data_IF_613160725018
#
_entry.id   IF_613160725018
#
_cell.length_a   1.000
_cell.length_b   1.000
_cell.length_c   1.000
_cell.angle_alpha   90.00
_cell.angle_beta   90.00
_cell.angle_gamma   90.00
#
_symmetry.space_group_name_H-M   'P 1'
#
loop_
_entity.id
_entity.type
_entity.pdbx_description
1 polymer ?
#
# COMPACT_ATOMS: atom_id res chain seq x y z
N UNK A 1 -12.77 -15.54 1.74
CA UNK A 1 -13.42 -15.01 3.01
C UNK A 1 -14.24 -13.70 2.38
N UNK A 2 -15.59 -14.23 2.62
CA UNK A 2 -16.70 -12.90 2.68
C UNK A 2 -16.37 -11.73 3.47
N UNK A 3 -15.60 -11.13 2.33
CA UNK A 3 -15.31 -9.60 2.84
C UNK A 3 -16.62 -8.87 3.39
N UNK A 4 -17.60 -8.80 2.65
CA UNK A 4 -18.81 -8.14 3.33
C UNK A 4 -19.15 -8.84 4.73
N UNK A 5 -19.46 -9.80 4.99
CA UNK A 5 -19.52 -10.48 6.14
C UNK A 5 -18.19 -10.35 7.49
N UNK A 6 -17.19 -10.14 7.00
CA UNK A 6 -16.14 -9.40 8.30
C UNK A 6 -16.29 -8.35 8.34
N UNK A 7 -16.15 -7.41 7.66
CA UNK A 7 -16.31 -5.81 7.65
C UNK A 7 -17.93 -4.99 8.45
N UNK A 8 -18.52 -6.08 7.89
CA UNK A 8 -20.17 -6.16 8.83
C UNK A 8 -20.00 -6.25 10.25
N UNK A 9 -19.57 -7.44 10.61
CA UNK A 9 -19.23 -8.09 11.57
C UNK A 9 -18.06 -7.04 12.72
N UNK A 10 -17.69 -6.30 12.26
CA UNK A 10 -15.92 -5.14 12.95
C UNK A 10 -17.10 -4.33 13.07
N UNK A 11 -17.99 -3.65 11.79
CA UNK A 11 -18.43 -2.30 12.13
C UNK A 11 -20.26 -2.97 13.18
N UNK A 12 -19.71 -3.22 13.53
CA UNK A 12 -21.39 -4.04 14.68
C UNK A 12 -20.25 -3.85 16.16
N UNK A 13 -19.43 -4.81 16.10
CA UNK A 13 -18.64 -4.91 17.05
C UNK A 13 -17.86 -3.40 17.81
N UNK A 14 -17.33 -2.86 16.95
CA UNK A 14 -16.78 -1.23 17.18
C UNK A 14 -17.77 -0.25 17.87
N UNK A 15 -18.73 -0.23 17.80
CA UNK A 15 -20.08 0.50 18.07
C UNK A 15 -19.25 1.02 20.05
N UNK A 16 -18.55 0.08 20.56
CA UNK A 16 -18.12 0.20 21.88
C UNK A 16 -16.40 0.78 22.00
N UNK A 17 -16.31 1.65 20.31
CA UNK A 17 -14.88 2.10 20.43
C UNK A 17 -15.52 3.55 20.11
N UNK A 18 -16.14 4.12 20.17
CA UNK A 18 -16.35 5.81 19.42
C UNK A 18 -15.83 6.51 19.96
N UNK A 19 -15.69 6.44 21.23
CA UNK A 19 -15.07 7.73 22.30
C UNK A 19 -13.39 7.42 22.26
N UNK A 20 -12.94 6.24 21.94
CA UNK A 20 -11.40 6.47 22.02
C UNK A 20 -10.75 7.14 20.99
N UNK A 21 -9.46 7.41 20.93
CA UNK A 21 -8.59 7.88 19.90
C UNK A 21 -8.09 7.20 18.95
N UNK A 22 -8.25 7.63 17.43
CA UNK A 22 -7.62 6.69 16.50
C UNK A 22 -6.56 5.90 16.70
N UNK A 23 -5.29 5.97 17.60
CA UNK A 23 -4.88 5.19 17.87
C UNK A 23 -5.39 3.91 18.66
N UNK A 24 -5.74 4.47 19.55
CA UNK A 24 -6.71 3.26 20.40
C UNK A 24 -7.87 2.47 19.65
N UNK A 25 -8.37 3.47 18.89
CA UNK A 25 -9.51 2.25 17.97
C UNK A 25 -8.62 1.37 17.17
N UNK A 26 -7.43 1.76 16.67
CA UNK A 26 -6.53 0.85 15.71
C UNK A 26 -5.62 -0.39 17.01
N UNK A 27 -5.34 -0.20 17.85
CA UNK A 27 -5.08 -1.04 18.61
C UNK A 27 -6.53 -2.03 18.74
N UNK A 28 -7.70 -1.17 19.37
CA UNK A 28 -8.87 -2.37 19.41
C UNK A 28 -9.32 -3.25 18.26
N UNK A 29 -9.23 -3.13 17.20
CA UNK A 29 -9.46 -3.17 15.60
C UNK A 29 -8.33 -4.55 15.83
N UNK A 30 -6.94 -3.99 16.04
CA UNK A 30 -5.56 -5.35 16.02
C UNK A 30 -6.46 -6.25 17.07
N UNK A 31 -6.72 -6.08 18.11
CA UNK A 31 -7.56 -7.18 19.09
C UNK A 31 -8.19 -8.11 18.43
N UNK A 32 -9.87 -7.10 18.14
CA UNK A 32 -10.30 -8.06 17.11
C UNK A 32 -10.24 -9.10 16.11
N UNK A 33 -9.09 -8.90 15.39
CA UNK A 33 -8.72 -9.41 14.74
C UNK A 33 -7.84 -10.38 15.74
N UNK A 34 -6.77 -10.30 16.20
CA UNK A 34 -5.90 -11.10 16.94
C UNK A 34 -6.88 -12.36 17.62
N UNK A 35 -8.21 -12.09 18.05
CA UNK A 35 -9.17 -12.83 18.47
C UNK A 35 -9.87 -13.86 17.63
N UNK A 36 -9.51 -13.46 16.08
CA UNK A 36 -9.79 -14.77 14.99
C UNK A 36 -9.10 -15.15 14.72
N UNK A 37 -7.86 -15.43 15.18
CA UNK A 37 -6.51 -15.77 14.41
C UNK A 37 -5.76 -15.11 13.65
N UNK A 38 -5.59 -13.82 13.18
CA UNK A 38 -5.08 -13.15 12.60
C UNK A 38 -3.68 -12.97 13.22
N UNK A 39 -2.80 -12.86 12.83
CA UNK A 39 -1.23 -12.92 13.38
C UNK A 39 -0.61 -11.08 12.71
N UNK A 40 -0.15 -10.39 13.24
CA UNK A 40 1.01 -8.99 13.01
C UNK A 40 1.93 -9.72 12.14
N UNK A 41 2.20 -9.05 11.36
CA UNK A 41 3.42 -9.50 10.32
C UNK A 41 4.30 -8.48 9.76
N UNK A 42 3.64 -7.14 10.26
CA UNK A 42 4.55 -6.10 10.09
C UNK A 42 3.61 -4.73 10.74
N UNK A 43 4.75 -4.12 11.20
CA UNK A 43 4.10 -2.70 12.31
C UNK A 43 5.10 -1.37 12.13
N UNK A 44 4.12 -0.39 10.88
CA UNK A 44 4.99 0.27 10.48
C UNK A 44 4.32 1.61 11.77
N UNK A 45 4.81 2.73 11.13
CA UNK A 45 4.73 4.26 11.87
C UNK A 45 3.15 4.39 11.65
N UNK A 46 2.39 4.20 10.91
CA UNK A 46 1.13 4.51 10.69
C UNK A 46 0.04 3.23 10.25
N UNK A 47 0.46 2.01 9.99
CA UNK A 47 0.12 0.98 10.35
C UNK A 47 0.19 -0.60 10.26
N UNK A 48 -0.56 -1.44 10.93
CA UNK A 48 -0.15 -2.74 11.10
C UNK A 48 -0.72 -3.97 9.96
N UNK A 49 0.08 -4.47 9.92
CA UNK A 49 -0.38 -5.60 8.91
C UNK A 49 -0.77 -7.03 9.74
N UNK A 50 -2.02 -7.79 9.10
CA UNK A 50 -2.57 -8.61 9.63
C UNK A 50 -2.37 -9.97 8.77
N UNK A 51 -2.14 -11.30 9.15
CA UNK A 51 -2.47 -12.15 8.08
C UNK A 51 -2.52 -13.27 8.97
N UNK A 52 -3.44 -14.26 8.75
CA UNK A 52 -4.21 -15.85 8.69
C UNK A 52 -2.98 -17.27 8.25
N UNK A 53 -3.12 -17.72 9.04
CA UNK A 53 -2.32 -19.34 8.49
C UNK A 53 -2.82 -19.81 7.41
N UNK A 54 -2.56 -19.89 6.15
CA UNK A 54 -2.76 -20.47 5.10
C UNK A 54 -3.62 -19.49 3.95
N UNK A 55 -3.74 -17.97 4.13
CA UNK A 55 -4.87 -17.07 3.03
C UNK A 55 -3.52 -16.29 2.70
N UNK A 56 -3.87 -16.27 1.06
CA UNK A 56 -3.29 -15.44 0.28
C UNK A 56 -3.51 -13.64 -0.07
N UNK A 57 -4.25 -13.24 1.46
CA UNK A 57 -4.65 -11.91 2.01
C UNK A 57 -3.93 -12.06 3.00
N UNK A 58 -3.76 -10.15 3.29
CA UNK A 58 -3.14 -9.39 4.85
C UNK A 58 -4.27 -8.16 4.57
N UNK A 59 -4.41 -8.31 5.82
CA UNK A 59 -5.34 -7.22 6.84
C UNK A 59 -4.60 -5.93 6.56
N UNK A 60 -4.63 -5.02 6.26
CA UNK A 60 -3.95 -3.45 6.53
C UNK A 60 -4.89 -2.73 7.44
N UNK A 61 -4.35 -2.06 8.70
CA UNK A 61 -5.00 -1.46 9.77
C UNK A 61 -4.31 -0.39 9.56
N UNK A 62 -4.99 1.05 9.71
CA UNK A 62 -4.73 2.51 9.85
C UNK A 62 -5.26 3.45 10.21
N UNK A 63 -4.83 4.41 10.80
CA UNK A 63 -5.13 5.41 11.78
C UNK A 63 -5.86 6.19 10.55
N UNK A 64 -7.13 6.61 11.02
CA UNK A 64 -8.05 8.13 9.91
C UNK A 64 -8.11 9.30 10.99
N UNK A 65 -7.78 10.38 10.28
CA UNK A 65 -7.97 11.70 11.18
C UNK A 65 -6.43 12.33 11.25
N UNK A 66 -5.51 11.56 10.65
CA UNK A 66 -3.92 12.09 10.59
C UNK A 66 -3.51 12.12 8.84
N UNK A 67 -2.66 13.36 8.36
CA UNK A 67 -2.47 13.49 7.28
C UNK A 67 -1.97 11.33 6.11
N UNK A 68 -0.88 10.69 6.92
CA UNK A 68 -0.81 9.73 7.08
C UNK A 68 -1.36 8.63 6.45
N UNK A 69 -2.58 9.11 7.06
CA UNK A 69 -3.98 7.87 7.34
C UNK A 69 -4.90 8.38 5.98
N UNK A 70 -5.07 9.59 6.00
CA UNK A 70 -5.94 9.95 4.73
C UNK A 70 -5.61 9.75 3.63
N UNK A 71 -3.69 9.84 3.58
CA UNK A 71 -3.27 9.31 2.14
C UNK A 71 -3.19 7.87 1.82
N UNK A 72 -3.33 7.10 3.00
CA UNK A 72 -3.07 5.56 2.47
C UNK A 72 -4.17 4.81 2.18
N UNK A 73 -5.64 5.83 3.10
CA UNK A 73 -6.69 5.70 2.80
C UNK A 73 -7.10 6.02 1.01
N UNK A 74 -6.44 7.54 0.49
CA UNK A 74 -6.66 7.81 -0.90
C UNK A 74 -6.28 6.65 -2.10
N UNK A 75 -4.56 6.42 -1.27
CA UNK A 75 -4.13 5.28 -2.20
C UNK A 75 -4.68 4.12 -2.29
N UNK A 76 -5.14 3.61 -1.35
CA UNK A 76 -5.36 2.14 -1.32
C UNK A 76 -7.30 2.14 -2.03
N UNK A 77 -7.51 3.29 -2.35
CA UNK A 77 -9.40 3.72 -3.02
C UNK A 77 -8.57 3.24 -4.49
N UNK A 78 -7.75 4.16 -4.87
CA UNK A 78 -6.84 4.15 -6.17
C UNK A 78 -6.45 2.71 -6.40
N UNK A 79 -5.45 1.70 -5.61
CA UNK A 79 -5.50 0.62 -6.11
C UNK A 79 -6.06 -0.17 -6.19
N UNK A 80 -7.78 -0.11 -5.66
CA UNK A 80 -9.16 -1.06 -5.77
C UNK A 80 -9.51 -0.60 -7.07
N UNK A 81 -9.53 0.69 -7.86
CA UNK A 81 -10.04 0.94 -8.99
C UNK A 81 -9.21 0.53 -9.91
N UNK A 82 -7.98 0.82 -9.88
CA UNK A 82 -6.57 0.74 -10.79
C UNK A 82 -6.52 -0.83 -10.92
N UNK A 83 -5.77 -1.05 -12.45
CA UNK A 83 -5.37 -2.12 -13.04
C UNK A 83 -3.65 -2.04 -13.11
N UNK A 84 -3.01 -1.09 -12.55
CA UNK A 84 -2.01 -0.98 -12.15
C UNK A 84 -1.09 -1.95 -11.82
N UNK A 85 0.11 -2.95 -12.28
CA UNK A 85 0.91 -3.80 -12.02
C UNK A 85 1.75 -3.47 -10.52
N UNK A 86 2.11 -1.91 -10.60
CA UNK A 86 2.87 -1.60 -9.35
C UNK A 86 2.37 -1.39 -8.27
N UNK A 87 0.69 -1.49 -8.36
CA UNK A 87 0.10 -1.41 -6.93
C UNK A 87 -0.92 -2.37 -6.75
N UNK A 88 -0.84 -2.62 -5.17
CA UNK A 88 -1.15 -3.80 -4.72
C UNK A 88 -2.46 -3.83 -4.98
N UNK A 89 -3.73 -4.65 -4.75
CA UNK A 89 -4.31 -5.36 -5.17
C UNK A 89 -5.61 -4.96 -3.78
N UNK A 90 -6.33 -4.17 -3.64
CA UNK A 90 -7.12 -4.26 -2.70
C UNK A 90 -8.84 -5.16 -3.11
N UNK A 91 -8.79 -5.76 -2.66
CA UNK A 91 -9.92 -6.54 -3.02
C UNK A 91 -10.84 -6.42 -1.61
N UNK A 92 -10.72 -5.65 -0.79
CA UNK A 92 -12.07 -5.04 0.38
C UNK A 92 -11.17 -3.56 1.44
N UNK A 93 -12.04 -2.43 1.25
CA UNK A 93 -11.80 -1.44 1.60
C UNK A 93 -12.91 -0.75 2.43
N UNK A 94 -12.78 -0.45 3.98
CA UNK A 94 -13.99 -0.10 4.96
C UNK A 94 -12.87 0.60 5.97
N UNK A 95 -14.23 1.95 5.97
CA UNK A 95 -13.50 2.34 7.31
C UNK A 95 -14.33 1.91 8.60
N UNK A 96 -13.69 2.19 9.70
CA UNK A 96 -14.55 2.07 11.44
C UNK A 96 -14.33 3.07 12.58
N UNK A 97 -14.82 3.74 12.75
CA UNK A 97 -15.06 4.96 13.37
C UNK A 97 -13.57 5.53 12.65
N UNK A 98 -12.28 5.99 13.47
CA UNK A 98 -11.44 6.56 12.77
C UNK A 98 -10.39 5.68 12.23
N UNK A 99 -10.71 4.65 12.15
CA UNK A 99 -9.96 3.19 11.15
C UNK A 99 -10.23 2.53 10.12
N UNK A 100 -9.36 2.82 9.06
CA UNK A 100 -9.15 2.63 7.72
C UNK A 100 -8.80 0.70 7.89
N UNK A 101 -9.68 0.19 6.98
CA UNK A 101 -9.42 -1.75 7.59
C UNK A 101 -9.67 -1.81 5.70
N UNK A 102 -8.25 -2.53 5.01
CA UNK A 102 -8.11 -2.75 3.90
C UNK A 102 -7.89 -4.50 3.59
N UNK A 103 -8.66 -5.46 2.90
CA UNK A 103 -8.24 -6.46 2.16
C UNK A 103 -7.31 -5.95 1.81
N UNK A 104 -6.00 -7.28 1.10
CA UNK A 104 -5.20 -7.09 0.21
C UNK A 104 -4.57 -7.90 -0.04
N UNK A 105 -4.19 -8.23 -0.84
CA UNK A 105 -3.17 -9.16 -2.02
C UNK A 105 -1.93 -9.11 -0.97
N UNK A 106 -1.85 -10.39 -0.26
CA UNK A 106 -0.56 -10.81 0.32
C UNK A 106 0.89 -10.72 -0.55
N UNK A 107 1.97 -9.70 -0.50
CA UNK A 107 3.56 -9.46 -1.55
C UNK A 107 4.01 -10.28 -0.50
N UNK A 108 5.25 -10.56 -1.14
CA UNK A 108 6.73 -11.28 -0.41
C UNK A 108 7.75 -10.01 0.00
N UNK A 109 8.14 -9.95 0.92
CA UNK A 109 8.96 -9.26 1.15
C UNK A 109 10.48 -9.26 0.40
N UNK A 110 11.28 -7.94 -0.08
CA UNK A 110 12.08 -7.85 -0.85
C UNK A 110 13.35 -8.05 -0.37
N UNK A 111 13.34 -8.56 1.29
CA UNK A 111 14.78 -9.39 1.40
C UNK A 111 16.07 -8.19 1.27
N UNK A 112 16.14 -6.80 1.04
CA UNK A 112 17.19 -5.79 0.66
C UNK A 112 17.52 -6.16 -0.58
N UNK A 113 16.79 -6.63 -1.85
CA UNK A 113 17.48 -6.97 -3.53
C UNK A 113 17.87 -5.56 -3.35
N UNK A 114 19.08 -5.35 -4.02
CA UNK A 114 19.96 -4.44 -4.66
C UNK A 114 19.27 -3.89 -5.57
N UNK A 115 18.07 -4.40 -6.79
CA UNK A 115 17.43 -4.32 -7.76
C UNK A 115 16.00 -2.95 -7.12
N UNK A 116 15.96 -3.18 -5.57
CA UNK A 116 14.63 -2.60 -4.95
C UNK A 116 14.91 -1.29 -4.88
N UNK A 117 16.85 -1.15 -4.40
CA UNK A 117 16.43 -0.18 -4.47
C UNK A 117 17.29 0.85 -5.42
N UNK A 118 17.65 0.57 -6.29
CA UNK A 118 17.57 1.22 -7.82
C UNK A 118 16.25 1.98 -8.37
N UNK A 119 15.01 0.62 -8.35
CA UNK A 119 13.55 1.14 -8.49
C UNK A 119 13.27 1.80 -7.86
N UNK A 120 13.50 1.75 -6.41
CA UNK A 120 13.10 2.81 -5.34
C UNK A 120 13.82 4.41 -5.61
N UNK A 121 14.35 4.28 -5.86
CA UNK A 121 15.51 5.54 -6.39
C UNK A 121 15.37 6.22 -7.38
N UNK A 122 15.07 5.19 -8.87
CA UNK A 122 14.51 5.99 -9.82
C UNK A 122 12.92 6.43 -10.14
N UNK A 123 12.25 6.01 -9.04
CA UNK A 123 10.49 6.09 -8.76
C UNK A 123 10.98 7.54 -8.07
N UNK A 124 11.77 7.68 -6.83
CA UNK A 124 11.99 8.78 -6.06
C UNK A 124 12.39 10.04 -6.90
N UNK A 125 13.45 10.01 -7.64
CA UNK A 125 14.23 10.59 -8.69
C UNK A 125 13.10 11.42 -9.82
N UNK A 126 12.17 10.66 -10.42
CA UNK A 126 11.07 10.60 -11.43
C UNK A 126 10.06 11.58 -10.55
N UNK A 127 9.11 11.24 -9.19
CA UNK A 127 8.33 12.00 -8.85
C UNK A 127 9.15 13.46 -8.37
N UNK A 128 10.41 13.30 -7.93
CA UNK A 128 10.84 15.05 -7.04
C UNK A 128 11.31 15.41 -8.30
N UNK A 129 11.84 15.29 -9.88
CA UNK A 129 12.28 15.97 -11.10
C UNK A 129 10.87 16.66 -11.68
N UNK A 130 11.06 18.16 -10.69
CA UNK A 130 9.83 18.61 -10.49
C UNK A 130 9.04 19.42 -12.14
N UNK A 131 9.59 19.83 -12.83
CA UNK A 131 9.99 20.16 -13.97
C UNK A 131 9.53 19.90 -15.38
N UNK A 132 9.48 19.02 -16.05
CA UNK A 132 9.10 19.18 -17.79
C UNK A 132 8.09 18.27 -18.05
N UNK A 133 6.94 19.09 -18.57
CA UNK A 133 6.20 18.02 -19.66
C UNK A 133 6.48 16.81 -20.47
N UNK A 134 7.84 16.22 -20.16
CA UNK A 134 8.14 15.42 -21.12
C UNK A 134 7.89 13.77 -20.31
N UNK A 135 6.93 13.22 -21.55
CA UNK A 135 6.79 11.86 -21.08
C UNK A 135 7.87 11.29 -20.60
N UNK A 136 7.76 9.96 -19.68
CA UNK A 136 8.63 9.22 -19.55
C UNK A 136 9.06 8.18 -20.76
N UNK A 137 10.26 8.02 -20.57
CA UNK A 137 11.27 6.74 -21.57
C UNK A 137 11.62 6.12 -21.11
N UNK A 138 11.74 4.97 -21.92
CA UNK A 138 13.13 4.06 -21.24
C UNK A 138 14.05 3.94 -20.94
N UNK A 139 14.86 5.33 -21.37
CA UNK A 139 16.50 5.80 -21.02
C UNK A 139 16.48 6.53 -19.71
N UNK A 140 14.90 7.37 -19.47
CA UNK A 140 15.08 7.02 -17.80
C UNK A 140 15.11 6.68 -16.72
N UNK A 141 15.05 5.14 -16.97
CA UNK A 141 15.35 4.41 -16.59
C UNK A 141 16.35 3.62 -16.24
N UNK A 142 16.68 2.99 -14.75
CA UNK A 142 18.21 2.22 -14.88
C UNK A 142 18.25 1.27 -15.62
N UNK A 143 19.33 0.64 -16.05
CA UNK A 143 19.33 -0.87 -16.55
C UNK A 143 18.85 -1.69 -15.42
N UNK A 144 19.27 -1.80 -14.06
CA UNK A 144 18.87 -2.54 -13.20
C UNK A 144 16.85 -2.35 -13.12
N UNK A 145 16.49 -1.58 -12.70
CA UNK A 145 14.96 -1.25 -12.91
C UNK A 145 14.54 -2.11 -14.58
N UNK A 146 15.52 -1.98 -15.41
CA UNK A 146 14.95 -2.84 -16.62
C UNK A 146 15.17 -3.85 -17.32
N UNK A 147 16.42 -4.60 -16.25
CA UNK A 147 16.84 -5.74 -16.85
C UNK A 147 17.10 -6.83 -15.69
N UNK A 148 17.10 -6.62 -14.06
CA UNK A 148 17.05 -6.96 -13.12
C UNK A 148 15.68 -8.17 -13.30
N UNK A 149 16.22 -9.34 -12.11
CA UNK A 149 15.37 -10.22 -11.90
C UNK A 149 14.09 -9.83 -11.18
N UNK A 150 13.24 -10.50 -11.78
CA UNK A 150 12.04 -9.72 -11.76
C UNK A 150 11.54 -9.25 -13.15
N UNK A 151 10.51 -9.46 -14.09
CA UNK A 151 9.79 -8.57 -15.73
C UNK A 151 9.61 -7.44 -14.96
N UNK A 152 10.28 -6.69 -15.70
CA UNK A 152 9.97 -4.83 -16.37
C UNK A 152 8.97 -4.54 -15.88
N UNK A 153 8.70 -3.66 -15.17
CA UNK A 153 7.80 -2.63 -15.43
C UNK A 153 8.23 -1.75 -16.70
N UNK A 154 6.93 -1.57 -17.17
CA UNK A 154 6.79 -0.87 -18.80
C UNK A 154 6.58 0.33 -18.04
N UNK A 155 7.11 1.65 -18.45
CA UNK A 155 7.49 2.91 -18.65
C UNK A 155 6.24 3.48 -18.49
N UNK A 156 5.10 3.31 -19.06
CA UNK A 156 3.60 3.72 -18.88
C UNK A 156 2.89 2.90 -17.51
N UNK A 157 3.60 2.10 -16.65
CA UNK A 157 2.84 1.52 -15.43
C UNK A 157 3.42 2.45 -14.26
N UNK A 158 5.17 2.49 -13.97
CA UNK A 158 5.27 3.64 -13.56
C UNK A 158 5.00 5.48 -13.70
N UNK A 159 4.56 5.67 -15.09
CA UNK A 159 3.80 6.63 -15.47
C UNK A 159 2.64 6.82 -14.38
N UNK A 160 1.80 5.96 -14.79
CA UNK A 160 0.61 6.12 -14.11
C UNK A 160 0.49 5.83 -12.67
N UNK A 161 1.81 5.33 -11.94
CA UNK A 161 1.83 5.13 -10.45
C UNK A 161 2.00 6.65 -10.26
N UNK A 162 2.99 7.38 -10.67
CA UNK A 162 3.44 8.13 -10.41
C UNK A 162 2.00 9.72 -10.80
N UNK A 163 1.29 9.92 -11.49
CA UNK A 163 0.18 10.58 -11.82
C UNK A 163 -0.73 10.22 -10.76
N UNK A 164 -0.85 8.96 -10.40
CA UNK A 164 -1.26 9.00 -9.01
C UNK A 164 -1.62 9.47 -7.66
N UNK A 165 -0.06 9.35 -7.60
CA UNK A 165 0.89 9.41 -6.43
C UNK A 165 0.37 11.35 -6.21
N UNK A 166 0.76 11.48 -7.49
CA UNK A 166 0.62 12.86 -7.71
C UNK A 166 -0.88 13.85 -7.51
N UNK A 167 -1.45 13.02 -7.93
CA UNK A 167 -3.50 13.52 -8.01
C UNK A 167 -3.31 13.18 -6.36
N UNK A 168 -3.05 12.20 -5.46
CA UNK A 168 -3.80 11.66 -4.21
C UNK A 168 -2.77 13.14 -3.51
N UNK A 169 -1.23 13.46 -3.88
CA UNK A 169 -0.82 14.51 -2.75
C UNK A 169 -1.46 15.68 -2.73
N UNK A 170 -1.87 16.60 -3.88
CA UNK A 170 -2.92 17.47 -4.12
C UNK A 170 -3.90 17.51 -3.52
N UNK A 171 -4.48 16.43 -3.63
CA UNK A 171 -5.69 16.30 -2.46
C UNK A 171 -5.42 16.17 -0.83
N UNK A 172 -4.08 15.41 -0.45
CA UNK A 172 -3.94 15.65 0.87
C UNK A 172 -2.97 16.27 1.67
N UNK A 173 -3.23 17.86 1.17
CA UNK A 173 -1.81 18.75 1.45
C UNK A 173 -0.88 18.00 3.47
N UNK A 174 0.16 18.12 3.08
CA UNK A 174 1.12 17.88 4.15
C UNK A 174 1.15 15.96 4.40
N UNK A 175 1.07 15.28 3.11
CA UNK A 175 1.38 14.13 2.57
C UNK A 175 2.78 14.13 2.43
N UNK A 176 3.84 12.94 2.36
CA UNK A 176 5.05 13.04 2.58
C UNK A 176 5.19 11.65 1.24
N UNK A 177 6.21 11.85 0.50
CA UNK A 177 6.10 10.81 -0.29
C UNK A 177 7.46 10.09 -0.08
N UNK A 178 7.25 8.87 0.74
CA UNK A 178 8.16 7.70 1.41
C UNK A 178 8.70 6.96 0.48
N UNK A 179 9.67 7.23 -0.35
CA UNK A 179 9.66 5.78 -1.59
C UNK A 179 11.28 5.05 -0.70
N UNK A 180 11.12 4.61 0.77
CA UNK A 180 11.89 4.46 0.75
C UNK A 180 11.93 2.36 0.34
N UNK A 181 12.82 1.89 0.39
CA UNK A 181 12.65 0.21 -0.50
C UNK A 181 12.08 -0.30 0.44
N UNK A 182 11.63 -0.66 1.44
CA UNK A 182 10.49 -1.06 2.42
C UNK A 182 9.39 -0.96 1.71
N UNK A 183 8.91 0.37 1.62
CA UNK A 183 7.48 0.14 0.59
C UNK A 183 7.58 -0.48 -0.81
N UNK A 184 8.48 -1.07 -1.00
CA UNK A 184 8.37 -1.90 -2.07
C UNK A 184 8.54 -3.68 -1.91
N UNK A 185 7.56 -4.39 -2.76
CA UNK A 185 7.54 -5.66 -2.22
C UNK A 185 6.86 -6.33 -3.40
N UNK A 186 7.17 -8.12 -3.16
CA UNK A 186 7.14 -8.70 -4.40
C UNK A 186 5.89 -9.33 -4.78
N UNK A 187 5.38 -9.27 -6.10
CA UNK A 187 4.18 -10.11 -6.19
C UNK A 187 4.75 -11.21 -7.22
N UNK A 188 4.07 -12.36 -6.88
CA UNK A 188 4.09 -13.32 -7.73
C UNK A 188 3.35 -13.29 -8.83
N UNK A 189 3.17 -13.26 -10.10
CA UNK A 189 3.09 -13.65 -11.43
C UNK A 189 3.11 -14.97 -12.19
N UNK A 190 2.12 -15.16 -13.22
CA UNK A 190 2.78 -16.28 -14.18
C UNK A 190 4.04 -16.12 -14.86
N UNK A 191 4.16 -14.89 -15.06
CA UNK A 191 5.23 -14.63 -16.00
C UNK A 191 6.77 -14.33 -15.17
N UNK A 192 6.87 -14.93 -13.88
CA UNK A 192 7.77 -14.53 -12.94
C UNK A 192 6.93 -13.36 -11.49
N UNK A 193 8.44 -12.37 -11.08
CA UNK A 193 8.20 -11.95 -10.16
C UNK A 193 7.44 -10.69 -10.42
N UNK A 194 7.02 -9.48 -10.02
CA UNK A 194 6.84 -7.98 -10.10
C UNK A 194 6.62 -7.67 -8.78
N UNK A 195 7.61 -6.60 -8.68
CA UNK A 195 7.65 -4.94 -7.65
C UNK A 195 6.20 -4.70 -7.72
N UNK A 196 6.33 -3.72 -6.52
CA UNK A 196 4.43 -3.14 -6.09
C UNK A 196 5.10 -2.35 -5.56
N UNK A 197 4.16 -0.99 -5.33
CA UNK A 197 4.81 -0.13 -4.31
C UNK A 197 3.43 -0.31 -3.09
N UNK A 198 4.04 -0.59 -2.13
CA UNK A 198 2.62 -0.91 -1.17
C UNK A 198 2.07 0.46 -0.37
N UNK A 199 3.24 1.26 0.31
CA UNK A 199 2.60 2.17 0.68
C UNK A 199 3.29 3.79 0.66
N UNK A 200 3.59 4.60 -0.62
CA UNK A 200 4.08 5.65 -0.68
C UNK A 200 4.13 6.65 -0.11
N UNK A 201 3.02 7.12 0.30
CA UNK A 201 2.40 8.18 1.08
C UNK A 201 2.06 8.12 2.89
N UNK A 202 3.25 8.64 3.42
CA UNK A 202 2.68 8.84 4.53
C UNK A 202 2.69 10.31 5.00
#
# INVERSE_FOLDING_TARGET
MDHPSLFRQLRQDSSLWKSLSAAKQCEEVGKWFAGRGWKTIGTGAFACVYRRAGEDQVIKVFPLGVGAGESTLAYLRSCRRGTNPMMPRVDGLTTVGRVGVAVMERLESTGGLLTVHAVAEDVGRYFRARSRNRRLNRDDLSEQAVRGEGRHFQVKDLSRLVSTLRTIRSQTPGSRLDLNQSNFMLRKTPQGKALVVTDPLA
#
